data_IF_804639748895
#
_entry.id   IF_804639748895
#
_cell.length_a   1.000
_cell.length_b   1.000
_cell.length_c   1.000
_cell.angle_alpha   90.00
_cell.angle_beta   90.00
_cell.angle_gamma   90.00
#
_symmetry.space_group_name_H-M   'P 1'
#
loop_
_entity.id
_entity.type
_entity.pdbx_description
1 polymer ?
#
# COMPACT_ATOMS: atom_id res chain seq x y z
N UNK A 1 3.49 30.77 8.06
CA UNK A 1 4.03 29.26 7.81
C UNK A 1 2.74 28.58 7.06
N UNK A 2 2.99 28.18 6.19
CA UNK A 2 2.08 27.48 5.01
C UNK A 2 1.48 26.12 5.16
N UNK A 3 0.40 26.11 5.84
CA UNK A 3 -0.16 25.12 5.45
C UNK A 3 -0.68 24.60 4.75
N UNK A 4 -0.25 23.23 4.00
CA UNK A 4 -0.85 22.96 2.80
C UNK A 4 -2.00 21.85 3.04
N UNK A 5 -3.23 21.84 3.12
CA UNK A 5 -4.17 21.15 3.03
C UNK A 5 -4.81 20.23 1.92
N UNK A 6 -3.88 18.68 2.01
CA UNK A 6 -3.80 18.16 0.63
C UNK A 6 -5.31 17.73 0.39
N UNK A 7 -6.12 18.21 -0.94
CA UNK A 7 -7.51 18.29 -1.30
C UNK A 7 -7.13 17.41 -2.41
N UNK A 8 -7.62 16.17 -2.34
CA UNK A 8 -7.99 14.59 -3.40
C UNK A 8 -9.39 14.94 -3.41
N UNK A 9 -9.91 14.90 -4.67
CA UNK A 9 -11.36 14.77 -5.04
C UNK A 9 -11.87 13.91 -6.11
N UNK A 10 -11.18 12.90 -6.72
CA UNK A 10 -11.72 12.27 -7.53
C UNK A 10 -10.98 10.87 -7.56
N UNK A 11 -12.18 9.63 -7.80
CA UNK A 11 -11.64 8.58 -8.48
C UNK A 11 -12.30 8.06 -9.50
N UNK A 12 -11.03 6.90 -10.31
CA UNK A 12 -11.23 6.29 -11.81
C UNK A 12 -12.47 5.17 -11.71
N UNK A 13 -13.66 5.48 -12.49
CA UNK A 13 -14.76 5.09 -12.56
C UNK A 13 -14.11 3.31 -13.36
N UNK A 14 -13.51 2.98 -13.82
CA UNK A 14 -13.12 1.93 -14.49
C UNK A 14 -12.21 1.07 -13.54
N UNK A 15 -12.12 0.13 -12.69
CA UNK A 15 -11.75 -1.31 -12.37
C UNK A 15 -12.36 -2.12 -11.74
N UNK A 16 -13.64 -2.61 -12.17
CA UNK A 16 -15.09 -2.63 -11.73
C UNK A 16 -15.31 -2.24 -10.22
N UNK A 17 -16.15 -1.44 -10.43
CA UNK A 17 -17.71 -0.96 -9.72
C UNK A 17 -18.10 -0.30 -10.32
N UNK A 18 -19.73 -0.87 -10.60
CA UNK A 18 -20.69 0.17 -11.39
C UNK A 18 -21.56 0.50 -10.36
N UNK A 19 -21.34 1.84 -9.84
CA UNK A 19 -22.63 2.65 -9.29
C UNK A 19 -22.36 4.29 -9.42
N UNK A 20 -23.30 4.64 -10.58
CA UNK A 20 -24.10 6.03 -10.54
C UNK A 20 -24.94 6.16 -9.22
N UNK A 21 -24.51 6.98 -8.34
CA UNK A 21 -25.81 7.64 -7.99
C UNK A 21 -25.62 9.10 -7.04
N UNK A 22 -26.51 10.20 -6.96
CA UNK A 22 -26.55 11.21 -6.89
C UNK A 22 -26.37 11.68 -5.42
N UNK A 23 -25.99 12.70 -5.23
CA UNK A 23 -25.47 13.96 -3.87
C UNK A 23 -26.85 13.94 -3.20
N UNK A 24 -26.46 14.16 -2.14
CA UNK A 24 -26.88 15.21 -0.75
C UNK A 24 -26.78 15.73 0.52
N UNK A 25 -26.67 16.88 0.84
CA UNK A 25 -25.84 18.09 1.60
C UNK A 25 -25.78 18.15 3.13
N UNK A 26 -24.69 18.35 3.40
CA UNK A 26 -24.84 19.57 4.93
C UNK A 26 -24.73 18.54 6.29
N UNK A 27 -23.53 18.81 6.91
CA UNK A 27 -23.66 18.83 8.70
C UNK A 27 -22.97 18.08 9.34
N UNK A 28 -21.94 18.88 9.91
CA UNK A 28 -21.36 18.52 11.36
C UNK A 28 -20.01 18.28 11.75
N UNK A 29 -19.29 19.14 12.16
CA UNK A 29 -17.68 18.21 12.51
C UNK A 29 -17.77 18.26 13.87
N UNK A 30 -17.63 17.14 14.27
CA UNK A 30 -17.35 16.64 15.79
C UNK A 30 -16.12 16.00 16.32
N UNK A 31 -15.28 17.07 16.76
CA UNK A 31 -13.47 17.14 17.29
C UNK A 31 -13.33 15.85 18.08
N UNK A 32 -12.43 15.24 17.42
CA UNK A 32 -12.06 13.99 18.59
C UNK A 32 -10.40 13.87 18.50
N UNK A 33 -9.93 13.67 19.20
CA UNK A 33 -8.66 13.02 20.04
C UNK A 33 -7.46 12.55 18.51
N UNK A 34 -6.20 12.16 18.90
CA UNK A 34 -5.65 12.47 17.38
C UNK A 34 -5.44 10.61 17.30
N UNK A 35 -6.49 10.38 16.68
CA UNK A 35 -6.38 8.39 16.58
C UNK A 35 -5.40 8.25 15.01
N UNK A 36 -4.19 7.38 15.82
CA UNK A 36 -3.55 7.31 14.71
C UNK A 36 -4.52 6.21 13.40
N UNK A 37 -4.83 7.32 12.31
CA UNK A 37 -5.21 6.63 11.16
C UNK A 37 -4.69 5.33 10.38
N UNK A 38 -5.48 4.54 10.29
CA UNK A 38 -4.82 3.23 9.72
C UNK A 38 -5.53 3.10 8.24
N UNK A 39 -5.12 2.75 7.28
CA UNK A 39 -5.49 2.94 6.07
C UNK A 39 -7.10 2.25 6.00
N UNK A 40 -7.48 2.62 4.94
CA UNK A 40 -8.47 2.29 4.46
C UNK A 40 -9.19 0.92 4.72
N UNK A 41 -10.44 1.09 5.27
CA UNK A 41 -11.40 0.04 5.81
C UNK A 41 -11.73 -1.37 4.96
N UNK A 42 -10.52 -1.51 3.70
CA UNK A 42 -10.59 -2.66 2.73
C UNK A 42 -11.17 -3.73 3.54
N UNK A 43 -12.38 -4.52 3.16
CA UNK A 43 -12.55 -5.80 3.73
C UNK A 43 -12.72 -6.66 3.41
N UNK A 44 -12.31 -7.80 3.54
CA UNK A 44 -12.10 -9.03 2.98
C UNK A 44 -13.70 -9.97 2.89
N UNK A 45 -14.77 -9.96 2.35
CA UNK A 45 -15.58 -10.15 1.99
C UNK A 45 -15.54 -11.57 0.97
N UNK A 46 -16.13 -12.90 1.45
CA UNK A 46 -16.42 -14.47 0.52
C UNK A 46 -15.13 -14.71 -0.74
N UNK A 47 -13.82 -14.41 -0.16
CA UNK A 47 -12.53 -14.00 -0.33
C UNK A 47 -12.17 -13.09 -1.24
N UNK A 48 -13.10 -12.40 -1.55
CA UNK A 48 -12.64 -10.84 -2.13
C UNK A 48 -12.23 -9.87 -1.19
N UNK A 49 -11.45 -8.86 -1.73
CA UNK A 49 -10.60 -7.57 -0.99
C UNK A 49 -11.60 -6.53 -1.75
N UNK A 50 -12.58 -5.43 -0.87
CA UNK A 50 -13.61 -4.37 -1.39
C UNK A 50 -13.08 -3.72 -0.73
N UNK A 51 -13.36 -2.18 -1.18
CA UNK A 51 -12.68 -1.31 -1.37
C UNK A 51 -11.22 -0.57 -1.18
N UNK A 52 -10.55 -1.72 -1.65
CA UNK A 52 -8.75 -1.06 -1.69
C UNK A 52 -8.67 0.22 -2.19
N UNK A 53 -7.85 0.86 -2.12
CA UNK A 53 -7.77 2.11 -1.99
C UNK A 53 -5.97 2.21 -2.67
N UNK A 54 -5.59 2.54 -4.41
CA UNK A 54 -4.38 3.07 -4.73
C UNK A 54 -4.64 4.47 -5.02
N UNK A 55 -3.47 5.18 -4.14
CA UNK A 55 -3.76 6.94 -4.44
C UNK A 55 -2.31 7.23 -5.09
N UNK A 56 -2.87 8.21 -5.78
CA UNK A 56 -1.66 8.73 -6.18
C UNK A 56 -1.14 10.57 -5.90
N UNK A 57 0.04 10.75 -5.38
CA UNK A 57 0.12 11.68 -4.59
C UNK A 57 0.32 13.02 -6.19
N UNK A 58 -0.10 14.15 -5.23
CA UNK A 58 -0.80 15.54 -6.43
C UNK A 58 0.46 15.62 -6.42
N UNK A 59 2.09 15.47 -5.91
CA UNK A 59 3.40 15.79 -6.98
C UNK A 59 3.85 15.25 -7.67
N UNK A 60 2.86 13.78 -8.08
CA UNK A 60 3.17 12.90 -9.15
C UNK A 60 2.67 13.72 -10.94
N UNK A 61 3.16 14.03 -11.44
CA UNK A 61 3.01 14.67 -12.64
C UNK A 61 1.64 13.63 -13.60
N UNK A 62 0.77 14.59 -14.24
CA UNK A 62 -0.21 14.16 -14.81
C UNK A 62 0.51 12.77 -16.41
N UNK A 63 -0.03 11.47 -15.69
CA UNK A 63 0.60 10.49 -16.98
C UNK A 63 -0.29 9.46 -17.07
N UNK A 64 -1.25 9.68 -18.14
CA UNK A 64 -2.39 8.29 -18.15
C UNK A 64 -1.79 7.43 -18.85
N UNK A 65 -0.32 7.75 -19.01
CA UNK A 65 0.16 5.96 -18.87
C UNK A 65 0.28 5.62 -17.34
N UNK A 66 0.52 6.33 -16.71
CA UNK A 66 0.69 5.64 -15.14
C UNK A 66 -0.58 4.61 -14.48
N UNK A 67 -1.60 5.44 -14.94
CA UNK A 67 -3.22 4.83 -14.51
C UNK A 67 -3.23 3.64 -15.28
N UNK A 68 -2.60 3.15 -16.54
CA UNK A 68 -3.23 1.90 -17.28
C UNK A 68 -1.80 1.11 -16.52
N UNK A 69 -0.69 1.42 -16.44
CA UNK A 69 -0.12 0.78 -15.43
C UNK A 69 -0.63 0.22 -14.31
N UNK A 70 -0.68 0.83 -13.44
CA UNK A 70 -1.20 0.57 -12.18
C UNK A 70 -2.74 -0.74 -12.23
N UNK A 71 -3.60 -0.51 -13.41
CA UNK A 71 -4.45 -1.54 -13.51
C UNK A 71 -4.36 -2.51 -13.88
N UNK A 72 -3.08 -2.58 -14.72
CA UNK A 72 -2.77 -3.98 -15.58
C UNK A 72 -1.76 -4.96 -14.05
N UNK A 73 -0.94 -3.79 -13.27
CA UNK A 73 0.20 -4.18 -12.26
C UNK A 73 -0.77 -4.97 -11.19
N UNK A 74 -2.14 -3.98 -10.97
CA UNK A 74 -2.87 -5.22 -9.70
C UNK A 74 -4.27 -6.23 -10.02
N UNK A 75 -4.11 -5.92 -11.80
CA UNK A 75 -4.87 -6.86 -11.84
C UNK A 75 -3.79 -8.55 -12.02
N UNK A 76 -2.56 -7.95 -12.33
CA UNK A 76 -2.13 -9.04 -12.44
C UNK A 76 -1.80 -9.66 -10.86
N UNK A 77 -1.47 -8.87 -9.80
CA UNK A 77 -1.31 -8.69 -8.84
C UNK A 77 -2.25 -9.86 -8.12
N UNK A 78 -3.68 -9.45 -7.92
CA UNK A 78 -5.04 -10.18 -7.60
C UNK A 78 -5.15 -11.68 -8.21
N UNK A 79 -4.52 -11.83 -9.84
CA UNK A 79 -4.34 -13.19 -9.87
C UNK A 79 -3.72 -13.81 -9.87
N UNK A 80 -2.32 -13.18 -9.04
CA UNK A 80 -1.46 -13.99 -8.75
C UNK A 80 -1.53 -14.59 -6.96
N UNK A 81 -2.37 -13.31 -6.44
CA UNK A 81 -2.78 -13.50 -5.43
C UNK A 81 -3.73 -14.92 -4.84
N UNK A 82 -4.72 -14.73 -5.95
CA UNK A 82 -5.69 -15.65 -5.80
C UNK A 82 -5.13 -16.92 -5.93
N UNK A 83 -4.01 -17.33 -6.74
CA UNK A 83 -3.40 -18.40 -7.24
C UNK A 83 -2.56 -18.62 -5.60
N UNK A 84 -1.66 -17.71 -5.47
CA UNK A 84 -0.80 -17.94 -3.94
C UNK A 84 -1.66 -18.57 -3.09
N UNK A 85 -2.57 -17.87 -2.90
CA UNK A 85 -3.22 -18.31 -1.76
C UNK A 85 -4.48 -19.29 -2.04
N UNK A 86 -4.09 -20.18 -2.71
CA UNK A 86 -5.45 -21.46 -3.02
C UNK A 86 -6.32 -21.03 -2.79
N UNK A 87 -7.10 -20.29 -4.04
CA UNK A 87 -7.98 -19.13 -4.03
C UNK A 87 -8.74 -18.68 -3.11
N UNK A 88 -8.41 -18.58 -2.10
CA UNK A 88 -8.80 -17.93 -0.69
C UNK A 88 -8.61 -16.25 -0.87
N UNK A 89 -8.04 -15.72 -1.55
CA UNK A 89 -7.91 -14.51 -1.56
C UNK A 89 -7.57 -13.69 -2.59
N UNK A 90 -8.52 -12.65 -3.30
CA UNK A 90 -8.27 -11.62 -4.51
C UNK A 90 -8.39 -10.54 -4.39
N UNK A 91 -8.26 -9.54 -5.19
CA UNK A 91 -8.59 -8.30 -4.94
C UNK A 91 -10.02 -8.03 -6.34
N UNK A 92 -11.06 -7.97 -5.03
CA UNK A 92 -12.43 -7.57 -5.97
C UNK A 92 -12.84 -6.46 -6.25
N UNK A 93 -12.31 -5.51 -5.69
CA UNK A 93 -12.77 -4.01 -5.92
C UNK A 93 -11.13 -2.90 -5.67
N UNK A 94 -11.11 -2.16 -6.83
CA UNK A 94 -9.76 -1.59 -6.75
C UNK A 94 -10.03 0.13 -7.35
N UNK A 95 -10.05 1.18 -5.85
CA UNK A 95 -10.62 2.05 -6.07
C UNK A 95 -8.74 2.91 -6.49
N UNK A 96 -8.85 3.83 -7.68
CA UNK A 96 -8.02 4.61 -8.35
C UNK A 96 -8.05 5.96 -7.87
N UNK A 97 -7.34 6.74 -6.81
CA UNK A 97 -7.22 7.96 -6.25
C UNK A 97 -6.92 9.28 -6.95
N UNK A 98 -7.40 9.64 -8.04
CA UNK A 98 -6.56 10.62 -8.66
C UNK A 98 -6.38 12.10 -7.64
N UNK A 99 -5.22 12.91 -8.33
CA UNK A 99 -5.21 13.69 -7.58
C UNK A 99 -5.57 15.16 -8.06
N UNK A 100 -6.35 15.74 -7.55
CA UNK A 100 -7.00 16.98 -7.82
C UNK A 100 -5.88 18.00 -8.80
N UNK A 101 -4.81 17.76 -8.42
CA UNK A 101 -3.24 18.44 -9.54
C UNK A 101 -3.44 17.88 -11.15
N UNK A 102 -4.40 16.71 -11.23
CA UNK A 102 -4.46 16.41 -12.50
C UNK A 102 -5.81 17.26 -12.95
N UNK A 103 -5.73 16.99 -14.32
CA UNK A 103 -6.33 17.96 -15.43
C UNK A 103 -8.69 16.93 -14.78
N UNK A 104 -9.44 17.32 -14.84
CA UNK A 104 -10.74 16.75 -15.07
C UNK A 104 -11.08 16.10 -16.51
N UNK A 105 -11.26 14.74 -15.91
CA UNK A 105 -11.52 13.85 -16.97
C UNK A 105 -13.39 13.45 -16.79
N UNK A 106 -14.17 13.35 -17.97
CA UNK A 106 -15.74 13.15 -17.81
C UNK A 106 -15.78 11.71 -17.36
N UNK A 107 -14.81 10.70 -17.23
CA UNK A 107 -14.76 9.14 -16.79
C UNK A 107 -13.57 9.31 -15.16
N UNK A 108 -13.80 10.17 -14.23
CA UNK A 108 -13.33 10.19 -13.19
C UNK A 108 -14.55 10.58 -12.61
N UNK A 109 -14.89 10.16 -11.49
CA UNK A 109 -15.84 9.81 -10.48
C UNK A 109 -15.50 11.06 -9.19
N UNK A 110 -16.79 11.47 -8.28
CA UNK A 110 -16.16 12.36 -6.74
C UNK A 110 -15.15 11.63 -6.19
N UNK A 111 -14.65 11.68 -5.63
CA UNK A 111 -13.91 10.61 -4.27
C UNK A 111 -15.01 11.21 -2.95
N UNK A 112 -15.61 10.29 -2.45
CA UNK A 112 -16.50 10.64 -1.23
C UNK A 112 -15.74 10.54 0.40
N UNK A 113 -15.44 9.40 0.17
CA UNK A 113 -14.13 9.36 1.59
C UNK A 113 -13.08 9.18 0.98
N UNK A 114 -12.52 9.09 0.25
CA UNK A 114 -11.11 8.23 0.27
C UNK A 114 -9.96 9.25 -0.06
N UNK A 115 -9.05 9.75 1.03
CA UNK A 115 -7.73 10.10 1.09
C UNK A 115 -6.84 9.64 0.90
N UNK A 116 -5.75 10.51 0.32
CA UNK A 116 -4.15 9.72 -0.12
C UNK A 116 -3.53 9.11 1.51
N UNK A 117 -3.71 10.51 2.47
CA UNK A 117 -3.14 9.80 3.93
C UNK A 117 -3.80 8.36 4.61
N UNK A 118 -5.42 8.18 3.89
CA UNK A 118 -5.44 7.10 4.33
C UNK A 118 -5.90 5.66 3.29
N UNK A 119 -5.13 5.81 2.43
CA UNK A 119 -4.72 4.86 1.29
C UNK A 119 -3.86 3.77 1.68
N UNK A 120 -4.71 2.61 1.46
CA UNK A 120 -4.02 1.04 1.94
C UNK A 120 -2.42 1.21 0.43
N UNK A 121 -2.33 1.80 -0.72
CA UNK A 121 -1.53 2.04 -1.15
C UNK A 121 -1.42 3.49 -1.89
N UNK A 122 -0.04 3.87 -1.65
CA UNK A 122 0.34 5.06 -1.97
C UNK A 122 1.36 5.07 -3.34
N UNK A 123 1.48 5.87 -4.45
CA UNK A 123 2.23 6.05 -5.22
C UNK A 123 2.88 7.40 -5.53
N UNK A 124 4.02 7.54 -4.70
CA UNK A 124 4.77 8.50 -4.84
C UNK A 124 5.77 8.50 -4.88
N UNK A 125 6.79 9.96 -4.70
CA UNK A 125 8.13 10.02 -5.38
C UNK A 125 8.78 9.41 -3.72
N UNK A 126 10.04 8.75 -3.94
CA UNK A 126 10.82 7.96 -3.09
C UNK A 126 11.51 9.22 -1.91
N UNK A 127 11.53 8.96 -0.52
CA UNK A 127 12.47 10.13 0.10
C UNK A 127 13.65 10.31 -0.62
N UNK A 128 14.55 11.49 -0.30
CA UNK A 128 15.18 11.99 -1.64
C UNK A 128 16.82 11.00 -0.48
N UNK A 129 16.97 10.59 0.24
CA UNK A 129 17.71 10.39 1.23
C UNK A 129 18.08 8.74 1.15
N UNK A 130 16.95 7.84 0.14
CA UNK A 130 16.81 6.74 -0.76
C UNK A 130 17.88 6.40 -1.30
N UNK A 131 19.29 6.25 -1.10
CA UNK A 131 19.80 5.43 -2.84
C UNK A 131 20.50 4.57 -2.04
N UNK A 132 20.77 3.44 -2.47
CA UNK A 132 20.54 2.80 -3.99
C UNK A 132 19.25 2.33 -3.67
N UNK A 133 18.26 2.09 -2.87
CA UNK A 133 16.84 1.41 -2.93
C UNK A 133 15.59 2.20 -2.95
N UNK A 134 15.91 3.28 -3.99
CA UNK A 134 14.86 4.63 -4.20
C UNK A 134 13.92 3.82 -4.71
N UNK A 135 13.30 3.32 -5.56
CA UNK A 135 12.52 2.34 -6.60
C UNK A 135 11.62 1.48 -5.53
N UNK A 136 12.31 0.59 -4.34
CA UNK A 136 11.98 -0.34 -4.01
C UNK A 136 10.67 -0.28 -3.30
N UNK A 137 9.84 -0.94 -3.89
CA UNK A 137 8.13 -1.09 -2.89
C UNK A 137 8.49 -1.26 -1.60
N UNK A 138 7.56 -0.79 -1.07
CA UNK A 138 7.91 -1.29 0.63
C UNK A 138 6.51 -1.25 1.28
N UNK A 139 6.38 -1.65 2.13
CA UNK A 139 5.01 -1.30 3.36
C UNK A 139 5.71 -0.77 4.72
N UNK A 140 4.87 0.40 4.82
CA UNK A 140 5.37 1.14 6.25
C UNK A 140 4.28 0.34 7.10
N UNK A 141 5.46 -0.34 8.34
CA UNK A 141 4.63 -1.33 9.72
C UNK A 141 5.06 -1.08 10.55
N UNK A 142 5.07 -0.19 11.16
CA UNK A 142 5.36 0.10 13.06
C UNK A 142 4.43 -1.16 13.40
N UNK A 143 3.40 -1.78 13.20
CA UNK A 143 2.75 -2.44 13.60
C UNK A 143 3.16 -3.57 14.38
N UNK A 144 2.80 -4.62 14.86
CA UNK A 144 3.57 -5.56 15.62
C UNK A 144 2.76 -6.75 14.65
N UNK A 145 3.47 -7.87 15.04
CA UNK A 145 2.97 -9.15 13.97
C UNK A 145 1.28 -9.32 14.18
N UNK A 146 1.01 -9.68 12.96
CA UNK A 146 -0.30 -10.33 12.67
C UNK A 146 -1.17 -9.10 12.36
N UNK A 147 -0.43 -7.67 12.66
CA UNK A 147 -1.39 -6.57 12.57
C UNK A 147 -1.16 -5.58 11.18
N UNK A 148 -2.57 -5.37 10.50
CA UNK A 148 -1.98 -4.60 9.46
C UNK A 148 -1.41 -3.20 9.47
N UNK A 149 -0.15 -3.08 8.24
CA UNK A 149 0.25 -1.97 8.11
C UNK A 149 -0.46 -1.12 8.02
N UNK A 150 0.28 0.45 7.68
CA UNK A 150 -0.01 1.50 7.48
C UNK A 150 -0.41 1.76 6.16
N UNK A 151 0.31 1.43 5.30
CA UNK A 151 0.04 1.63 3.68
C UNK A 151 1.44 0.92 3.10
N UNK A 152 1.14 0.49 1.82
CA UNK A 152 1.97 0.07 1.04
C UNK A 152 2.66 0.94 -0.08
N UNK A 153 4.07 1.45 -0.20
CA UNK A 153 4.02 2.54 -1.37
C UNK A 153 5.14 2.08 -2.36
N UNK A 154 4.33 2.95 -3.73
CA UNK A 154 5.39 2.54 -4.86
C UNK A 154 5.92 3.58 -5.70
N UNK A 155 6.62 3.52 -6.04
CA UNK A 155 7.39 4.65 -7.37
C UNK A 155 6.12 4.98 -8.53
N UNK A 156 6.09 6.16 -9.05
CA UNK A 156 5.83 5.87 -10.40
C UNK A 156 6.69 5.10 -11.43
N UNK A 157 8.11 5.25 -10.97
CA UNK A 157 9.33 5.10 -11.72
C UNK A 157 9.55 3.55 -11.79
N UNK A 158 8.82 2.75 -10.75
CA UNK A 158 9.10 1.28 -10.46
C UNK A 158 7.79 0.67 -11.19
N UNK A 159 6.56 1.31 -11.44
CA UNK A 159 5.38 0.96 -12.34
C UNK A 159 5.68 1.12 -13.84
N UNK A 160 6.50 1.83 -14.35
CA UNK A 160 6.79 2.43 -15.41
C UNK A 160 7.48 1.45 -16.29
N UNK A 161 8.51 1.90 -15.65
CA UNK A 161 10.10 0.64 -16.27
C UNK A 161 10.47 -0.06 -15.45
N UNK A 162 10.13 -1.10 -16.61
CA UNK A 162 10.08 -3.01 -16.17
C UNK A 162 11.86 -3.33 -15.90
N UNK A 163 12.78 -2.55 -16.50
CA UNK A 163 14.17 -2.84 -15.78
C UNK A 163 14.60 -2.34 -14.57
N UNK A 164 13.82 -1.20 -13.81
CA UNK A 164 13.81 -1.04 -12.85
C UNK A 164 12.85 -1.96 -11.97
N UNK A 165 11.75 -2.62 -12.36
CA UNK A 165 11.20 -3.56 -11.65
C UNK A 165 12.04 -4.89 -11.11
N UNK A 166 12.44 -5.09 -12.55
CA UNK A 166 13.26 -6.29 -12.74
C UNK A 166 14.53 -6.44 -11.76
N UNK A 167 15.04 -5.49 -11.22
CA UNK A 167 16.25 -5.50 -10.00
C UNK A 167 15.34 -5.88 -8.49
N UNK A 168 13.69 -6.02 -8.74
CA UNK A 168 13.26 -6.24 -7.20
C UNK A 168 12.50 -7.84 -7.66
N UNK A 169 11.94 -7.82 -8.77
CA UNK A 169 11.31 -9.27 -9.07
C UNK A 169 9.88 -8.78 -9.96
N UNK A 170 9.15 -9.87 -10.24
CA UNK A 170 7.79 -9.07 -11.10
C UNK A 170 7.22 -8.75 -10.41
N UNK A 171 6.18 -8.17 -10.54
CA UNK A 171 5.30 -6.91 -9.85
C UNK A 171 4.61 -8.00 -9.07
N UNK A 172 3.86 -9.01 -9.77
CA UNK A 172 2.94 -9.43 -8.29
C UNK A 172 3.41 -10.46 -7.44
N UNK A 173 4.38 -10.78 -7.68
CA UNK A 173 5.18 -11.30 -6.59
C UNK A 173 5.58 -10.57 -5.63
N UNK A 174 6.51 -9.56 -5.85
CA UNK A 174 6.49 -8.06 -4.69
C UNK A 174 5.49 -7.81 -4.45
N UNK A 175 4.29 -7.34 -4.96
CA UNK A 175 3.33 -6.99 -4.46
C UNK A 175 2.47 -8.05 -3.59
N UNK A 176 2.47 -9.22 -3.69
CA UNK A 176 2.01 -10.54 -2.44
C UNK A 176 3.02 -10.25 -1.04
N UNK A 177 4.10 -9.66 -1.71
CA UNK A 177 4.66 -9.76 -0.56
C UNK A 177 5.07 -8.78 0.30
N UNK A 178 4.17 -7.83 -0.21
CA UNK A 178 4.19 -6.22 0.37
C UNK A 178 2.67 -6.54 0.77
N UNK A 179 2.09 -7.04 0.54
CA UNK A 179 0.27 -6.71 0.58
C UNK A 179 0.33 -8.32 1.91
N UNK A 180 1.26 -9.40 2.19
CA UNK A 180 1.31 -9.72 3.36
C UNK A 180 1.72 -9.48 4.66
N UNK A 181 2.43 -8.46 4.27
CA UNK A 181 3.33 -7.39 5.06
C UNK A 181 2.27 -6.55 5.75
N UNK A 182 1.37 -5.91 4.02
CA UNK A 182 0.33 -4.93 4.70
C UNK A 182 -0.99 -5.78 5.53
N UNK A 183 -1.47 -6.55 5.06
CA UNK A 183 -2.67 -7.14 5.65
C UNK A 183 -2.41 -8.09 6.94
N UNK A 184 -1.53 -9.24 6.91
CA UNK A 184 -1.26 -9.98 7.89
C UNK A 184 -0.23 -9.87 8.43
N UNK A 185 0.81 -8.73 8.43
CA UNK A 185 1.22 -8.42 9.61
C UNK A 185 2.86 -9.23 9.60
N UNK A 186 3.00 -10.03 8.28
CA UNK A 186 4.38 -11.08 8.61
C UNK A 186 5.66 -9.71 8.13
N UNK A 187 6.71 -10.87 8.82
CA UNK A 187 8.11 -10.07 8.50
C UNK A 187 8.77 -10.63 7.50
N UNK A 188 10.12 -9.92 6.88
CA UNK A 188 10.94 -10.46 6.14
C UNK A 188 11.64 -11.82 6.56
N UNK A 189 11.86 -13.11 5.90
CA UNK A 189 12.46 -14.33 6.65
C UNK A 189 13.81 -13.86 6.58
N UNK A 190 14.43 -13.21 5.53
CA UNK A 190 15.96 -13.07 5.36
C UNK A 190 16.48 -11.60 6.30
N UNK A 191 17.97 -11.67 6.60
CA UNK A 191 18.51 -11.04 7.00
C UNK A 191 18.27 -9.42 6.74
N UNK A 192 18.68 -7.88 6.86
CA UNK A 192 18.72 -7.19 6.20
C UNK A 192 20.06 -7.20 5.07
N UNK A 193 19.74 -6.63 3.89
CA UNK A 193 21.12 -6.62 2.84
C UNK A 193 22.34 -6.26 3.42
N UNK A 194 22.32 -5.06 4.72
CA UNK A 194 23.26 -4.13 4.84
C UNK A 194 23.55 -3.80 6.35
N UNK A 195 22.59 -5.19 7.27
CA UNK A 195 22.84 -5.55 8.79
C UNK A 195 23.80 -6.54 9.04
N UNK A 196 24.32 -6.61 9.97
CA UNK A 196 25.24 -7.39 10.81
C UNK A 196 24.02 -8.22 11.25
N UNK A 197 23.09 -8.64 11.00
CA UNK A 197 21.74 -9.17 11.42
C UNK A 197 22.24 -10.64 11.39
N UNK A 198 21.90 -11.50 12.35
CA UNK A 198 22.33 -12.98 11.57
C UNK A 198 21.07 -13.64 10.84
N UNK A 199 21.61 -14.87 9.93
CA UNK A 199 20.81 -15.23 8.92
C UNK A 199 19.50 -15.89 9.58
N UNK A 200 19.72 -16.18 10.48
CA UNK A 200 18.38 -17.03 11.17
C UNK A 200 18.22 -16.51 12.58
N UNK A 201 17.13 -16.58 13.20
CA UNK A 201 16.67 -16.57 14.57
C UNK A 201 17.24 -17.65 15.67
N UNK A 202 17.63 -17.13 16.89
CA UNK A 202 18.28 -17.86 17.31
C UNK A 202 17.26 -17.73 18.83
N UNK A 203 16.85 -18.38 19.51
CA UNK A 203 15.48 -18.14 20.27
C UNK A 203 16.77 -18.74 21.67
N UNK A 204 15.79 -17.47 22.78
CA UNK A 204 16.43 -17.26 23.98
C UNK A 204 17.00 -18.52 24.57
N UNK A 205 16.67 -19.49 24.42
CA UNK A 205 17.07 -20.48 24.50
C UNK A 205 18.29 -21.60 23.83
N UNK A 206 19.17 -20.42 23.19
CA UNK A 206 19.91 -20.58 22.72
C UNK A 206 19.64 -21.26 21.36
N UNK A 207 18.61 -22.13 20.61
CA UNK A 207 18.37 -23.30 19.64
C UNK A 207 17.87 -21.93 18.53
N UNK A 208 18.21 -22.80 17.13
CA UNK A 208 17.37 -22.09 15.98
C UNK A 208 15.79 -22.75 15.80
N UNK A 209 15.23 -21.50 15.68
CA UNK A 209 13.90 -22.02 15.70
C UNK A 209 13.45 -20.95 14.42
N UNK A 210 12.49 -21.76 14.06
CA UNK A 210 11.83 -21.31 12.16
C UNK A 210 11.15 -20.27 12.50
N UNK A 211 11.47 -18.69 12.02
CA UNK A 211 10.86 -17.52 11.91
C UNK A 211 9.52 -17.20 12.55
N UNK A 212 9.21 -17.23 13.31
CA UNK A 212 7.70 -16.94 14.17
C UNK A 212 7.42 -15.62 14.78
N UNK A 213 6.27 -15.08 14.74
CA UNK A 213 6.62 -13.95 15.51
C UNK A 213 5.69 -14.40 17.11
N UNK A 214 6.50 -14.42 18.30
CA UNK A 214 6.37 -14.27 19.57
C UNK A 214 6.45 -13.63 19.95
N UNK A 215 5.49 -13.20 21.54
CA UNK A 215 5.57 -12.49 22.05
C UNK A 215 6.56 -12.17 23.79
N UNK A 216 6.98 -13.61 23.24
CA UNK A 216 8.02 -13.68 24.67
C UNK A 216 9.44 -13.00 24.15
N UNK A 217 9.49 -12.93 22.97
CA UNK A 217 10.94 -11.70 22.40
C UNK A 217 10.81 -10.53 22.84
N UNK A 218 10.72 -9.69 23.61
CA UNK A 218 11.00 -8.09 23.58
C UNK A 218 11.87 -7.74 22.69
N UNK A 219 11.37 -6.96 21.58
CA UNK A 219 12.17 -6.46 20.29
C UNK A 219 12.45 -5.00 21.03
N UNK A 220 13.76 -4.94 20.65
CA UNK A 220 13.94 -2.86 20.92
C UNK A 220 13.20 -1.78 19.90
N UNK A 221 13.00 -0.92 19.68
CA UNK A 221 12.56 -0.25 18.64
C UNK A 221 13.77 0.58 18.21
N UNK A 222 14.62 0.34 16.89
CA UNK A 222 15.79 1.10 16.31
C UNK A 222 14.71 1.99 15.35
N UNK A 223 14.96 3.48 15.35
CA UNK A 223 14.56 4.14 14.51
C UNK A 223 15.42 3.66 13.41
N UNK A 224 15.02 3.24 12.52
CA UNK A 224 15.68 3.22 11.40
C UNK A 224 15.33 4.54 10.52
N UNK A 225 16.22 4.77 10.36
CA UNK A 225 16.49 6.35 9.22
C UNK A 225 16.83 5.36 7.78
N UNK A 226 15.83 5.45 7.57
CA UNK A 226 15.50 4.40 6.40
C UNK A 226 15.74 5.31 4.93
#
# INVERSE_FOLDING_TARGET
MIGNTSTFSKVLAKCITLLVFINLTSGQISYQEPFYRGATEAKLTDGGYEGVVVAISPQVPEDEQLITRITEVFMNFSNYLHQATEQRAYLKEVRILIPATWAEDPSYESAVSERFEESDIRIDFPPEERTPSKNLPYTSKPTFCGSQGFYIHLTPEYLKNENTALLYGSYEKVLAHEWAHYRWGVFDEYPRPLSDDPHFYQASSGFIEGTRCTISITGTEKILLK
#
